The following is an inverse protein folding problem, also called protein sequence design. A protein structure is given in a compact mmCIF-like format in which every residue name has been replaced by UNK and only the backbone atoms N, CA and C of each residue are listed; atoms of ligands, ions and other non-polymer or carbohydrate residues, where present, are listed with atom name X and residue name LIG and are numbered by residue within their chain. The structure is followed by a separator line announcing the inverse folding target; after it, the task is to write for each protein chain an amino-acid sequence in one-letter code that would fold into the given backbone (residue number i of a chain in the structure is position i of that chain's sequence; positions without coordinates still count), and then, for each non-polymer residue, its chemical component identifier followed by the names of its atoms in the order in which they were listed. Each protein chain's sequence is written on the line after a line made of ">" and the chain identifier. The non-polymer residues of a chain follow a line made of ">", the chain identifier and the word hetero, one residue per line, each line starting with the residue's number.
data_IF_999928583921
#
_entry.id   IF_999928583921
#
_cell.length_a   1.000
_cell.length_b   1.000
_cell.length_c   1.000
_cell.angle_alpha   90.00
_cell.angle_beta   90.00
_cell.angle_gamma   90.00
#
_symmetry.space_group_name_H-M   'P 1'
#
loop_
_entity.id
_entity.type
_entity.pdbx_description
1 polymer ?
#
# COMPACT_ATOMS: atom_id res chain seq x y z
N UNK A 1 4.41 7.97 -15.46
CA UNK A 1 3.99 7.04 -16.47
C UNK A 1 3.62 5.41 -16.50
N UNK A 2 2.85 5.53 -16.90
CA UNK A 2 2.15 3.87 -17.31
C UNK A 2 2.25 3.31 -18.55
N UNK A 3 2.61 2.26 -18.29
CA UNK A 3 2.82 0.66 -19.31
C UNK A 3 2.16 -0.25 -18.97
N UNK A 4 0.67 -0.62 -19.98
CA UNK A 4 -0.45 -1.70 -20.31
C UNK A 4 0.18 -2.54 -21.23
N UNK A 5 0.11 -3.55 -20.89
CA UNK A 5 0.55 -4.70 -22.20
C UNK A 5 -0.50 -5.53 -21.87
N UNK A 6 -0.74 -6.94 -22.66
CA UNK A 6 -1.45 -7.86 -21.98
C UNK A 6 -1.11 -8.66 -20.75
N UNK A 7 0.14 -8.78 -21.27
CA UNK A 7 0.92 -9.68 -19.70
C UNK A 7 1.47 -9.23 -18.68
N UNK A 8 1.95 -7.79 -19.09
CA UNK A 8 2.72 -7.34 -18.38
C UNK A 8 1.96 -5.58 -18.11
N UNK A 9 2.31 -4.72 -16.86
CA UNK A 9 1.78 -3.41 -16.72
C UNK A 9 2.79 -3.18 -16.12
N UNK A 10 3.43 -1.60 -16.23
CA UNK A 10 4.49 -1.00 -15.10
C UNK A 10 3.96 0.52 -15.21
N UNK A 11 3.68 0.77 -13.88
CA UNK A 11 3.74 2.77 -13.61
C UNK A 11 4.57 2.76 -12.81
N UNK A 12 5.13 4.08 -13.08
CA UNK A 12 6.00 4.75 -12.13
C UNK A 12 5.71 6.03 -12.16
N UNK A 13 6.06 6.83 -10.87
CA UNK A 13 5.37 8.00 -10.68
C UNK A 13 6.61 9.01 -9.78
N UNK A 14 7.08 10.28 -9.55
CA UNK A 14 7.47 11.14 -9.07
C UNK A 14 5.93 12.01 -8.36
N UNK A 15 6.37 12.29 -7.02
CA UNK A 15 5.63 12.92 -6.49
C UNK A 15 5.62 13.86 -5.45
N UNK A 16 5.48 14.58 -4.39
CA UNK A 16 5.91 15.60 -3.51
C UNK A 16 4.95 15.63 -2.25
N UNK A 17 5.05 15.78 -0.82
CA UNK A 17 4.62 15.29 -0.21
C UNK A 17 2.97 16.35 0.24
N UNK A 18 3.25 17.62 -0.17
CA UNK A 18 2.69 18.75 0.17
C UNK A 18 1.78 19.65 -1.24
N UNK A 19 0.62 20.11 -0.86
CA UNK A 19 0.08 21.15 -2.17
C UNK A 19 1.29 22.03 -2.36
N UNK A 20 1.74 22.55 -3.68
CA UNK A 20 2.04 23.74 -4.15
C UNK A 20 1.75 25.05 -3.72
N UNK A 21 0.85 24.53 -3.42
CA UNK A 21 0.19 26.07 -2.99
C UNK A 21 0.46 26.37 -1.90
N UNK A 22 0.67 25.58 -0.94
CA UNK A 22 0.95 25.81 0.69
C UNK A 22 2.30 25.62 1.12
N UNK A 23 3.32 27.27 0.23
CA UNK A 23 4.73 26.88 0.64
C UNK A 23 4.52 27.61 2.08
N UNK A 24 4.47 26.98 2.85
CA UNK A 24 5.13 27.33 4.21
C UNK A 24 6.73 26.90 4.14
N UNK A 25 7.47 27.91 4.61
CA UNK A 25 9.20 28.02 4.73
C UNK A 25 9.54 26.31 4.96
N UNK A 26 9.54 25.34 4.53
CA UNK A 26 9.42 24.19 4.86
C UNK A 26 10.22 23.47 3.60
N UNK A 27 11.32 23.18 3.88
CA UNK A 27 11.55 21.92 2.48
C UNK A 27 10.62 20.32 2.68
N UNK A 28 10.11 20.38 1.48
CA UNK A 28 9.26 19.75 0.83
C UNK A 28 10.06 18.16 0.85
N UNK A 29 9.56 16.77 1.03
CA UNK A 29 9.92 15.95 0.97
C UNK A 29 9.70 15.69 -0.90
N UNK A 30 9.56 14.50 -1.13
CA UNK A 30 9.80 13.46 -2.53
C UNK A 30 9.37 12.63 -2.68
N UNK A 31 8.66 11.79 -2.76
CA UNK A 31 8.79 10.46 -2.89
C UNK A 31 9.10 9.89 -4.80
N UNK A 32 8.96 8.90 -5.11
CA UNK A 32 9.32 8.03 -6.48
C UNK A 32 8.98 6.62 -6.31
N UNK A 33 7.66 6.15 -7.24
CA UNK A 33 7.05 4.79 -6.84
C UNK A 33 7.46 4.35 -8.02
N UNK A 34 7.41 2.94 -7.72
CA UNK A 34 7.09 2.04 -9.22
C UNK A 34 6.17 0.88 -8.63
N UNK A 35 5.31 -0.01 -9.54
CA UNK A 35 5.06 -0.73 -9.44
C UNK A 35 5.07 -1.77 -10.80
N UNK A 36 4.92 -2.65 -10.81
CA UNK A 36 5.34 -4.15 -11.88
C UNK A 36 4.17 -5.33 -11.70
N UNK A 37 3.39 -5.59 -12.71
CA UNK A 37 2.67 -6.65 -12.71
C UNK A 37 2.84 -7.39 -13.87
N UNK A 38 2.94 -8.90 -13.53
CA UNK A 38 2.96 -9.65 -14.19
C UNK A 38 1.50 -10.77 -14.69
N UNK A 39 1.06 -11.02 -15.45
CA UNK A 39 -0.35 -11.64 -15.68
C UNK A 39 -0.28 -13.13 -16.83
N UNK A 40 0.35 -14.14 -16.58
CA UNK A 40 0.35 -14.94 -17.73
C UNK A 40 -0.95 -15.20 -17.38
N UNK A 41 -2.00 -15.78 -17.01
CA UNK A 41 -2.84 -15.93 -17.35
C UNK A 41 -4.04 -14.67 -17.46
N UNK A 42 -4.24 -13.67 -18.37
CA UNK A 42 -5.15 -12.99 -18.59
C UNK A 42 -6.41 -13.33 -19.32
N UNK A 43 -7.30 -13.92 -19.21
CA UNK A 43 -8.59 -14.92 -20.38
C UNK A 43 -10.08 -13.87 -19.53
N UNK A 44 -10.50 -14.12 -20.19
CA UNK A 44 -12.14 -13.81 -19.75
C UNK A 44 -12.60 -15.21 -19.13
N UNK A 45 -13.00 -14.45 -17.27
CA UNK A 45 -13.13 -15.40 -16.03
C UNK A 45 -11.74 -15.84 -15.71
N UNK A 46 -10.53 -15.74 -15.93
CA UNK A 46 -9.33 -16.56 -15.60
C UNK A 46 -8.46 -15.21 -15.54
N UNK A 47 -7.92 -15.38 -14.06
CA UNK A 47 -6.70 -14.43 -14.36
C UNK A 47 -5.36 -15.32 -13.19
N UNK A 48 -4.58 -14.61 -13.63
CA UNK A 48 -3.23 -14.87 -12.71
C UNK A 48 -2.25 -13.58 -12.60
N UNK A 49 -2.36 -13.20 -11.47
CA UNK A 49 -1.65 -11.68 -11.07
C UNK A 49 -0.76 -11.61 -10.40
N UNK A 50 0.60 -11.46 -10.53
CA UNK A 50 1.52 -11.19 -9.62
C UNK A 50 2.73 -10.03 -9.66
N UNK A 51 2.19 -9.22 -8.44
CA UNK A 51 2.89 -7.68 -9.09
C UNK A 51 4.29 -7.31 -8.05
N UNK A 52 4.64 -6.90 -8.01
CA UNK A 52 5.56 -5.97 -6.62
C UNK A 52 5.27 -4.32 -6.74
N UNK A 53 5.69 -3.85 -5.66
CA UNK A 53 5.46 -2.14 -5.90
C UNK A 53 6.96 -1.99 -4.87
N UNK A 54 7.29 -0.84 -5.03
CA UNK A 54 8.15 0.14 -4.12
C UNK A 54 8.07 1.53 -3.95
N UNK A 55 8.05 2.29 -2.95
CA UNK A 55 7.97 3.98 -2.95
C UNK A 55 9.14 3.82 -2.05
N UNK A 56 9.97 4.98 -2.21
CA UNK A 56 11.09 5.80 -2.09
C UNK A 56 10.40 7.04 -1.86
N UNK A 57 10.52 7.54 -0.22
CA UNK A 57 9.93 8.66 0.44
C UNK A 57 11.09 9.30 1.01
N UNK A 58 10.97 10.59 0.59
CA UNK A 58 11.84 11.67 2.18
C UNK A 58 11.21 12.06 3.05
N UNK A 59 11.15 12.27 4.27
CA UNK A 59 10.54 13.38 5.30
C UNK A 59 9.69 14.60 4.62
N UNK A 60 8.90 15.61 5.30
CA UNK A 60 9.47 17.27 5.13
C UNK A 60 10.01 17.46 6.23
N UNK A 61 11.10 18.27 6.04
CA UNK A 61 11.98 18.97 7.32
C UNK A 61 10.92 19.92 7.70
N UNK A 62 10.61 19.91 8.56
CA UNK A 62 9.81 20.94 9.68
C UNK A 62 10.73 22.20 9.83
N UNK A 63 10.22 23.60 10.38
CA UNK A 63 11.20 24.42 11.00
C UNK A 63 11.90 23.82 11.75
N UNK A 64 13.08 24.28 12.12
CA UNK A 64 13.79 24.11 13.38
C UNK A 64 13.08 24.47 14.47
N UNK A 65 12.58 23.00 15.64
CA UNK A 65 12.15 23.12 16.54
C UNK A 65 10.97 23.17 16.50
N UNK A 66 10.16 22.21 15.54
CA UNK A 66 8.91 21.55 15.36
C UNK A 66 9.01 20.15 15.85
N UNK A 67 8.15 19.54 16.89
CA UNK A 67 8.49 18.08 17.16
C UNK A 67 7.71 17.33 16.29
N UNK A 68 7.71 17.36 14.76
CA UNK A 68 7.43 16.85 13.88
C UNK A 68 8.61 16.72 12.93
N UNK A 69 9.23 17.43 12.72
CA UNK A 69 10.62 17.33 11.98
C UNK A 69 11.14 15.77 11.51
N UNK A 70 11.09 16.01 10.12
CA UNK A 70 12.03 14.37 10.19
C UNK A 70 11.40 13.08 10.89
N UNK A 71 9.70 13.16 10.22
CA UNK A 71 9.14 12.10 11.61
C UNK A 71 8.20 11.31 10.51
N UNK A 72 7.75 10.12 10.51
CA UNK A 72 6.74 9.29 9.70
C UNK A 72 6.17 8.99 10.92
N UNK A 73 4.75 9.65 10.44
CA UNK A 73 3.68 9.03 11.75
C UNK A 73 2.46 7.88 10.92
N UNK A 74 2.75 6.63 11.21
CA UNK A 74 1.36 5.52 10.89
C UNK A 74 0.51 5.55 11.81
N UNK A 75 -0.65 5.53 11.61
CA UNK A 75 -1.82 6.02 12.40
C UNK A 75 -3.04 4.62 11.76
N UNK A 76 -3.47 3.49 12.75
CA UNK A 76 -4.91 3.01 11.80
C UNK A 76 -5.93 3.22 13.17
N UNK A 77 -7.01 4.02 12.64
CA UNK A 77 -8.35 3.94 13.47
C UNK A 77 -8.79 2.63 13.07
N UNK A 78 -9.37 1.87 13.70
CA UNK A 78 -9.95 0.47 13.82
C UNK A 78 -10.91 0.58 12.45
N UNK A 79 -11.67 -0.55 12.54
CA UNK A 79 -12.51 -0.90 11.13
C UNK A 79 -14.32 -0.30 11.81
N UNK A 80 -13.91 0.27 12.98
CA UNK A 80 -15.21 1.06 13.14
C UNK A 80 -15.07 2.50 13.29
N UNK A 81 -16.30 2.88 12.68
CA UNK A 81 -16.30 4.43 12.56
C UNK A 81 -16.79 5.44 13.92
N UNK A 82 -17.24 4.64 14.80
CA UNK A 82 -17.74 5.03 16.17
C UNK A 82 -16.37 5.57 16.85
N UNK A 83 -15.45 4.40 17.06
CA UNK A 83 -14.26 4.85 17.98
C UNK A 83 -13.19 5.76 16.98
N UNK A 84 -12.75 6.63 16.86
CA UNK A 84 -11.65 7.21 16.57
C UNK A 84 -10.66 7.56 16.94
N UNK A 85 -10.35 6.49 18.06
CA UNK A 85 -8.91 5.87 18.80
C UNK A 85 -8.15 5.57 17.37
N UNK A 86 -6.79 5.73 17.58
CA UNK A 86 -6.17 4.87 17.07
C UNK A 86 -5.16 3.28 17.64
N UNK A 87 -6.09 2.56 16.92
CA UNK A 87 -5.36 0.98 17.19
C UNK A 87 -4.19 0.62 17.09
N UNK A 88 -3.80 1.20 15.83
CA UNK A 88 -2.44 1.25 16.21
C UNK A 88 -1.50 2.94 15.44
N UNK A 89 -0.76 3.21 16.43
CA UNK A 89 0.27 4.75 16.02
C UNK A 89 1.44 4.13 16.42
N UNK A 90 2.55 4.05 15.30
CA UNK A 90 3.60 4.44 15.47
C UNK A 90 4.40 5.67 14.77
N UNK A 91 5.23 6.70 15.91
CA UNK A 91 5.84 7.52 15.16
C UNK A 91 7.02 7.45 15.42
N UNK A 92 8.13 7.53 14.34
CA UNK A 92 9.64 7.38 13.71
C UNK A 92 9.89 8.84 13.36
N UNK A 93 10.64 9.31 14.53
CA UNK A 93 11.22 10.27 14.51
C UNK A 93 12.86 10.32 13.73
N UNK A 94 13.36 11.44 13.44
CA UNK A 94 14.39 11.79 13.24
C UNK A 94 15.42 10.65 11.60
N UNK A 95 13.98 10.33 10.93
CA UNK A 95 13.82 9.60 9.41
C UNK A 95 14.37 10.43 8.73
N UNK A 96 15.37 9.67 7.86
CA UNK A 96 16.65 9.83 6.55
C UNK A 96 15.59 9.84 4.99
N UNK A 97 14.78 8.51 5.52
CA UNK A 97 14.09 8.04 4.21
C UNK A 97 13.12 7.09 4.45
N UNK A 98 12.14 7.16 4.36
CA UNK A 98 11.22 5.95 4.13
C UNK A 98 11.62 4.99 2.83
N UNK A 99 11.38 3.59 3.01
CA UNK A 99 11.50 2.26 1.47
C UNK A 99 10.10 1.86 1.98
N UNK A 100 9.11 1.69 1.17
CA UNK A 100 8.34 0.80 1.02
C UNK A 100 7.88 -0.36 0.09
N UNK A 101 7.84 -1.42 0.50
CA UNK A 101 7.97 -2.63 -0.67
C UNK A 101 6.87 -3.78 -0.36
N UNK A 102 5.88 -3.76 -1.39
CA UNK A 102 4.84 -4.73 -1.57
C UNK A 102 5.29 -5.60 -2.44
N UNK A 103 4.53 -7.23 -2.11
CA UNK A 103 3.91 -7.88 -2.96
C UNK A 103 2.31 -8.41 -2.99
N UNK A 104 2.00 -8.79 -4.30
CA UNK A 104 0.55 -8.54 -4.36
C UNK A 104 0.30 -9.78 -5.01
N UNK A 105 -0.80 -10.88 -5.09
CA UNK A 105 -0.93 -11.99 -5.96
C UNK A 105 -2.88 -11.41 -5.75
N UNK A 106 -3.27 -12.10 -6.95
CA UNK A 106 -5.01 -12.05 -7.45
C UNK A 106 -5.05 -13.00 -8.09
N UNK A 107 -5.51 -14.59 -7.76
CA UNK A 107 -6.42 -15.09 -8.43
C UNK A 107 -7.68 -15.53 -8.74
N UNK A 108 -8.55 -15.33 -9.83
CA UNK A 108 -10.08 -15.66 -10.37
C UNK A 108 -9.74 -16.84 -11.40
N UNK A 109 -10.91 -17.08 -11.10
CA UNK A 109 -11.35 -18.87 -11.71
C UNK A 109 -12.81 -18.55 -11.66
N UNK A 110 -13.16 -17.59 -12.97
CA UNK A 110 -14.96 -17.68 -13.06
C UNK A 110 -15.48 -16.85 -11.93
N UNK A 111 -16.23 -17.43 -10.99
CA UNK A 111 -17.02 -17.37 -9.50
C UNK A 111 -16.21 -16.96 -8.19
N UNK A 112 -14.90 -17.45 -8.43
CA UNK A 112 -14.15 -17.24 -7.14
C UNK A 112 -13.30 -16.33 -7.67
N UNK A 113 -12.53 -15.61 -6.38
CA UNK A 113 -11.28 -14.57 -6.08
C UNK A 113 -10.75 -14.61 -4.97
N UNK A 114 -9.12 -15.14 -4.95
CA UNK A 114 -8.49 -14.70 -4.12
C UNK A 114 -7.57 -13.78 -4.51
N UNK A 115 -7.01 -12.86 -3.23
CA UNK A 115 -6.49 -12.12 -3.43
C UNK A 115 -5.65 -11.82 -2.01
N UNK A 116 -4.15 -11.88 -2.02
CA UNK A 116 -3.40 -10.90 -1.04
C UNK A 116 -2.35 -10.39 -1.41
N UNK A 117 -1.64 -9.50 -0.33
CA UNK A 117 -0.73 -8.46 -0.57
C UNK A 117 0.05 -8.56 0.97
N UNK A 118 1.65 -8.16 0.83
CA UNK A 118 1.99 -7.93 1.88
C UNK A 118 3.23 -6.88 1.54
N UNK A 119 2.92 -5.86 2.55
CA UNK A 119 3.64 -4.78 2.72
C UNK A 119 4.54 -5.02 4.01
N UNK A 120 5.70 -4.49 3.34
CA UNK A 120 6.84 -3.80 4.14
C UNK A 120 6.82 -2.83 4.46
N UNK A 121 7.35 -1.74 5.52
CA UNK A 121 7.98 -0.33 5.50
C UNK A 121 9.38 -0.69 5.94
N UNK A 122 10.35 0.31 5.75
CA UNK A 122 11.72 0.50 6.72
C UNK A 122 11.77 1.91 6.63
N UNK A 123 12.20 2.19 7.16
CA UNK A 123 12.84 3.94 7.90
C UNK A 123 13.77 4.07 8.15
N UNK A 124 14.83 4.60 7.35
CA UNK A 124 16.26 4.87 7.99
C UNK A 124 16.62 5.91 8.40
N UNK A 125 17.15 6.03 9.86
CA UNK A 125 16.95 6.93 10.72
C UNK A 125 18.48 7.21 10.69
N UNK A 126 18.96 9.01 11.45
CA UNK A 126 19.82 9.55 10.95
C UNK A 126 20.79 9.71 12.40
N UNK A 127 22.00 9.61 12.96
CA UNK A 127 22.36 10.22 14.24
C UNK A 127 22.41 8.83 14.98
N UNK A 128 22.76 7.47 14.16
CA UNK A 128 22.96 6.84 14.97
C UNK A 128 21.54 5.68 15.41
N UNK A 129 20.27 6.21 15.70
CA UNK A 129 19.33 5.70 15.55
C UNK A 129 19.00 4.52 14.77
N UNK A 130 18.66 3.06 15.62
CA UNK A 130 18.49 1.79 15.00
C UNK A 130 16.95 2.42 14.17
N UNK A 131 17.57 1.81 12.65
CA UNK A 131 16.20 1.67 11.91
C UNK A 131 14.95 0.99 12.65
N UNK A 132 13.88 1.67 11.59
CA UNK A 132 12.76 1.31 11.99
C UNK A 132 12.03 0.34 11.16
N UNK A 133 11.40 -0.85 11.05
CA UNK A 133 10.63 -1.62 10.30
C UNK A 133 9.48 -1.84 10.88
N UNK A 134 8.53 -1.82 10.06
CA UNK A 134 7.32 -2.36 10.48
C UNK A 134 6.63 -3.28 9.41
N UNK A 135 5.75 -3.90 8.72
CA UNK A 135 5.39 -4.70 7.89
C UNK A 135 3.43 -4.83 8.58
N UNK A 136 2.77 -5.58 7.07
CA UNK A 136 1.50 -6.01 7.66
C UNK A 136 0.98 -6.58 6.11
N UNK A 137 -0.39 -6.86 6.23
CA UNK A 137 -0.75 -7.58 4.53
C UNK A 137 -1.88 -8.45 4.83
N UNK A 138 -3.03 -8.79 3.97
CA UNK A 138 -4.20 -9.62 3.92
C UNK A 138 -3.76 -10.57 3.19
N UNK A 139 -5.12 -10.89 3.37
CA UNK A 139 -5.49 -12.08 2.44
C UNK A 139 -7.40 -12.29 2.56
N UNK A 140 -7.96 -12.05 1.62
CA UNK A 140 -9.03 -11.84 0.83
C UNK A 140 -9.49 -13.11 0.10
N UNK A 141 -10.91 -13.92 0.72
CA UNK A 141 -11.17 -15.06 -0.76
C UNK A 141 -12.93 -14.15 -0.77
N UNK A 142 -13.30 -14.50 -2.21
CA UNK A 142 -14.64 -13.95 -2.56
C UNK A 142 -15.31 -15.10 -3.43
N UNK A 143 -16.66 -15.45 -3.18
CA UNK A 143 -17.15 -16.05 -4.17
C UNK A 143 -18.55 -15.21 -4.57
N UNK A 144 -18.89 -15.28 -5.90
CA UNK A 144 -20.20 -15.10 -6.57
C UNK A 144 -21.60 -15.95 -6.42
N UNK A 145 -22.06 -15.97 -5.33
CA UNK A 145 -23.09 -16.83 -5.46
C UNK A 145 -24.28 -16.52 -6.59
N UNK A 146 -24.33 -15.76 -7.01
CA UNK A 146 -24.54 -15.30 -8.42
C UNK A 146 -23.62 -14.35 -9.37
N UNK A 147 -23.91 -14.20 -10.59
CA UNK A 147 -23.50 -13.42 -11.64
C UNK A 147 -22.33 -14.74 -12.23
N UNK A 148 -21.65 -14.03 -13.69
CA UNK A 148 -20.75 -14.74 -14.32
C UNK A 148 -19.08 -14.58 -13.84
N UNK A 149 -19.17 -13.64 -13.11
CA UNK A 149 -17.28 -14.09 -13.27
C UNK A 149 -16.62 -12.71 -12.76
N UNK A 150 -15.54 -12.44 -11.96
CA UNK A 150 -14.86 -11.57 -11.47
C UNK A 150 -14.51 -10.71 -13.07
N UNK A 151 -14.64 -9.35 -12.34
CA UNK A 151 -14.02 -8.27 -14.07
C UNK A 151 -12.49 -8.04 -13.60
N UNK A 152 -11.78 -7.42 -14.20
CA UNK A 152 -10.25 -6.88 -13.46
C UNK A 152 -10.34 -5.64 -14.70
N UNK A 153 -9.57 -4.43 -13.66
CA UNK A 153 -9.40 -3.13 -14.94
C UNK A 153 -7.88 -3.18 -15.24
N UNK A 154 -7.67 -3.84 -16.47
CA UNK A 154 -6.45 -4.01 -17.47
C UNK A 154 -5.78 -2.52 -17.33
N UNK A 155 -6.29 -1.24 -17.35
CA UNK A 155 -5.71 -0.19 -17.35
C UNK A 155 -5.13 0.00 -16.05
N UNK A 156 -5.71 -0.57 -14.98
CA UNK A 156 -5.09 0.24 -13.45
C UNK A 156 -4.17 -1.38 -13.01
N UNK A 157 -4.58 -2.47 -13.53
CA UNK A 157 -4.04 -3.66 -13.42
C UNK A 157 -4.29 -3.95 -11.45
N UNK A 158 -5.93 -3.76 -11.27
CA UNK A 158 -6.66 -4.49 -10.27
C UNK A 158 -7.96 -4.70 -10.73
N UNK A 159 -8.40 -5.28 -9.31
CA UNK A 159 -9.64 -5.86 -9.23
C UNK A 159 -10.89 -5.03 -9.95
N UNK A 160 -11.42 -5.74 -11.02
CA UNK A 160 -12.67 -5.06 -11.48
C UNK A 160 -14.06 -5.53 -10.65
N UNK A 161 -15.08 -4.94 -11.26
CA UNK A 161 -16.38 -5.17 -10.58
C UNK A 161 -16.78 -7.01 -11.29
N UNK A 162 -17.72 -7.13 -10.44
CA UNK A 162 -18.51 -8.74 -11.32
C UNK A 162 -19.21 -8.10 -12.37
N UNK A 163 -18.65 -9.13 -13.35
CA UNK A 163 -19.55 -9.14 -14.47
C UNK A 163 -21.34 -9.34 -14.19
N UNK A 164 -22.28 -8.43 -14.48
CA UNK A 164 -23.75 -8.52 -14.43
C UNK A 164 -23.97 -7.99 -12.85
N UNK A 165 -25.42 -8.58 -12.62
CA UNK A 165 -26.04 -8.61 -11.19
C UNK A 165 -24.87 -9.79 -10.80
N UNK A 166 -24.69 -8.91 -9.06
CA UNK A 166 -23.93 -10.11 -8.60
C UNK A 166 -23.90 -10.34 -6.58
N UNK A 167 -24.70 -11.03 -5.92
CA UNK A 167 -24.59 -11.35 -4.41
C UNK A 167 -22.97 -12.26 -4.60
N UNK A 168 -22.98 -11.69 -3.90
CA UNK A 168 -20.64 -12.11 -3.07
C UNK A 168 -20.72 -12.02 -1.71
N UNK A 169 -20.01 -13.04 -1.43
CA UNK A 169 -19.81 -13.66 0.02
C UNK A 169 -18.31 -13.40 -0.27
N UNK A 170 -18.07 -12.84 0.88
CA UNK A 170 -16.26 -11.77 0.90
C UNK A 170 -16.24 -12.51 2.36
N UNK A 171 -14.63 -13.18 2.77
CA UNK A 171 -13.96 -13.03 3.74
C UNK A 171 -12.37 -12.46 3.47
N UNK A 172 -12.08 -11.96 4.80
CA UNK A 172 -11.06 -11.42 4.84
C UNK A 172 -10.22 -11.78 6.07
N UNK A 173 -9.16 -11.71 6.38
CA UNK A 173 -8.12 -11.27 7.42
C UNK A 173 -7.36 -10.83 6.86
N UNK A 174 -6.86 -10.25 7.74
CA UNK A 174 -5.77 -8.51 7.71
C UNK A 174 -4.85 -8.71 9.22
N UNK A 175 -3.51 -8.85 9.26
CA UNK A 175 -2.35 -8.62 10.00
C UNK A 175 -1.69 -7.23 9.88
N UNK A 176 -0.96 -6.63 11.04
CA UNK A 176 -0.43 -5.70 11.05
C UNK A 176 0.73 -4.93 12.27
N UNK A 177 1.97 -5.39 12.06
CA UNK A 177 2.37 -5.04 12.97
C UNK A 177 3.56 -4.26 12.64
N UNK A 178 3.18 -2.83 13.96
CA UNK A 178 4.08 -2.00 13.58
C UNK A 178 4.83 -1.50 14.80
N UNK A 179 5.35 -2.76 15.99
CA UNK A 179 5.80 -2.40 16.40
C UNK A 179 7.71 -2.99 16.37
N UNK A 180 8.56 -2.12 16.97
CA UNK A 180 9.70 -2.14 16.96
C UNK A 180 10.65 -2.11 17.78
N UNK A 181 10.76 -3.03 18.73
CA UNK A 181 11.52 -2.41 19.99
C UNK A 181 13.08 -1.82 20.09
N UNK A 182 13.35 -2.42 19.15
CA UNK A 182 15.24 -2.11 18.86
C UNK A 182 14.78 -0.33 18.45
N UNK A 183 13.98 -0.40 17.86
CA UNK A 183 14.12 0.97 17.21
C UNK A 183 13.33 1.80 18.44
N UNK A 184 12.74 1.43 19.36
CA UNK A 184 11.95 2.16 20.31
C UNK A 184 10.71 2.59 19.78
N UNK A 185 9.93 1.70 19.08
CA UNK A 185 8.54 2.37 18.72
C UNK A 185 7.80 1.02 19.18
N UNK A 186 6.83 0.92 20.06
CA UNK A 186 6.01 -0.62 20.38
C UNK A 186 4.58 0.43 21.00
#
# INVERSE_FOLDING_TARGET
>A
YTYNGKHYYASGGFFTDSDLGNVKNISQGYAIDGRLVYRPVNEEGKLLHIGAAVVYRTPDSALPGDEDENTFIYKSPGVSTIDNRNLIYAKVDHAKYQLKQGVELMIAHQRFFLQGEYIRTMVKREQNFTNYTGHGGYVQCSWLLTGRQYGYDEALACPGRPVGRALELCGRFNILDMNNKEAGVW
#
